data_IF_896129665677
#
_entry.id   IF_896129665677
#
_cell.length_a   1.000
_cell.length_b   1.000
_cell.length_c   1.000
_cell.angle_alpha   90.00
_cell.angle_beta   90.00
_cell.angle_gamma   90.00
#
_symmetry.space_group_name_H-M   'P 1'
#
loop_
_entity.id
_entity.type
_entity.pdbx_description
1 polymer ?
#
# COMPACT_ATOMS: atom_id res chain seq x y z
N UNK A 1 -7.28 -16.78 4.35
CA UNK A 1 -8.02 -16.26 3.06
C UNK A 1 -7.41 -14.77 3.49
N UNK A 2 -6.63 -14.43 2.28
CA UNK A 2 -6.11 -12.74 2.08
C UNK A 2 -7.59 -12.06 2.06
N UNK A 3 -8.00 -10.99 2.83
CA UNK A 3 -8.81 -10.07 2.82
C UNK A 3 -8.52 -8.98 2.02
N UNK A 4 -8.74 -9.20 0.68
CA UNK A 4 -8.07 -7.92 -0.01
C UNK A 4 -9.01 -6.80 -0.26
N UNK A 5 -10.54 -7.26 0.08
CA UNK A 5 -11.45 -5.70 0.32
C UNK A 5 -10.67 -4.87 1.18
N UNK A 6 -10.08 -5.07 2.34
CA UNK A 6 -9.79 -4.49 3.67
C UNK A 6 -8.81 -3.14 3.07
N UNK A 7 -7.75 -3.25 2.27
CA UNK A 7 -6.99 -2.29 1.35
C UNK A 7 -7.16 -1.32 0.74
N UNK A 8 -9.13 -1.23 0.69
CA UNK A 8 -9.23 -0.26 -0.24
C UNK A 8 -10.20 0.97 1.29
N UNK A 9 -10.23 1.97 1.53
CA UNK A 9 -11.24 2.87 2.24
C UNK A 9 -12.40 3.48 1.34
N UNK A 10 -13.11 2.97 1.66
CA UNK A 10 -14.65 3.50 1.17
C UNK A 10 -15.05 4.83 2.04
N UNK A 11 -15.09 5.78 1.23
CA UNK A 11 -16.22 6.72 1.72
C UNK A 11 -17.60 6.63 0.91
N UNK A 12 -18.40 6.13 1.46
CA UNK A 12 -19.51 6.20 0.38
C UNK A 12 -20.48 7.38 0.94
N UNK A 13 -20.14 8.11 1.42
CA UNK A 13 -20.87 9.44 1.34
C UNK A 13 -20.22 10.36 -0.11
N UNK A 14 -18.99 10.00 -0.04
CA UNK A 14 -18.33 10.91 -1.58
C UNK A 14 -18.29 9.85 -2.50
N UNK A 15 -18.65 8.78 -2.29
CA UNK A 15 -18.24 7.96 -3.75
C UNK A 15 -16.79 7.65 -3.50
N UNK A 16 -16.16 7.73 -3.31
CA UNK A 16 -14.49 7.10 -3.20
C UNK A 16 -14.07 6.38 -2.66
N UNK A 17 -13.43 5.41 -3.79
CA UNK A 17 -12.46 4.61 -3.25
C UNK A 17 -11.24 4.71 -3.40
N UNK A 18 -10.36 4.81 -2.23
CA UNK A 18 -8.84 4.91 -2.27
C UNK A 18 -8.51 4.00 -1.51
N UNK A 19 -7.42 3.67 -2.51
CA UNK A 19 -6.51 2.42 -2.19
C UNK A 19 -5.33 2.85 -0.44
N UNK A 20 -5.29 2.46 0.20
CA UNK A 20 -4.89 2.50 1.73
C UNK A 20 -3.25 2.40 1.69
N UNK A 21 -2.66 1.76 0.57
CA UNK A 21 -1.18 1.59 -0.16
C UNK A 21 -0.89 2.32 -1.06
N UNK A 22 0.00 2.81 -1.03
CA UNK A 22 1.00 3.08 -1.59
C UNK A 22 1.06 2.88 -2.87
N UNK A 23 1.46 3.16 -4.34
CA UNK A 23 1.48 2.72 -5.25
C UNK A 23 2.87 2.98 -5.64
N UNK A 24 3.76 1.48 -6.07
CA UNK A 24 4.78 1.51 -6.44
C UNK A 24 5.88 2.87 -7.68
N UNK A 25 6.68 3.46 -7.22
CA UNK A 25 6.69 4.33 -8.45
C UNK A 25 7.48 3.54 -9.76
N UNK A 26 7.92 2.73 -9.70
CA UNK A 26 9.01 1.39 -10.66
C UNK A 26 8.10 0.92 -11.39
N UNK A 27 6.99 0.13 -10.53
CA UNK A 27 5.76 -0.65 -11.19
C UNK A 27 4.61 -0.72 -10.94
N UNK A 28 3.96 0.21 -10.65
CA UNK A 28 2.67 0.64 -10.11
C UNK A 28 2.19 0.00 -8.98
N UNK A 29 2.77 -1.32 -9.17
CA UNK A 29 1.94 -2.13 -8.02
C UNK A 29 2.09 -1.64 -6.33
N UNK A 30 0.76 -2.29 -5.85
CA UNK A 30 1.02 -1.80 -4.43
C UNK A 30 2.14 -2.10 -3.56
N UNK A 31 2.80 -1.11 -3.06
CA UNK A 31 3.26 -1.43 -1.71
C UNK A 31 2.64 -2.08 -0.47
N UNK A 32 3.78 -2.88 0.42
CA UNK A 32 3.45 -3.46 1.85
C UNK A 32 3.90 -2.39 2.42
N UNK A 33 3.42 -1.99 3.36
CA UNK A 33 3.68 -1.11 4.36
C UNK A 33 4.13 -2.02 5.59
N UNK A 34 5.15 -1.83 6.24
CA UNK A 34 6.16 -2.54 7.27
C UNK A 34 6.76 -1.22 8.17
N UNK A 35 6.00 -1.75 9.40
CA UNK A 35 6.12 -0.85 10.64
C UNK A 35 7.21 -1.20 11.49
N UNK A 36 8.38 -2.36 11.39
CA UNK A 36 9.35 -2.79 12.35
C UNK A 36 10.00 -3.25 11.12
N UNK A 37 11.33 -3.28 11.36
CA UNK A 37 12.16 -2.51 12.81
C UNK A 37 12.23 -0.86 12.48
N UNK A 38 12.47 -0.38 11.40
CA UNK A 38 11.96 0.60 10.66
C UNK A 38 10.70 0.94 9.70
N UNK A 39 10.08 1.84 10.15
CA UNK A 39 8.46 1.89 8.93
C UNK A 39 9.29 2.24 7.26
N UNK A 40 8.68 1.26 6.44
CA UNK A 40 9.80 1.00 5.00
C UNK A 40 7.40 0.83 4.54
N UNK A 41 7.66 1.43 2.98
CA UNK A 41 7.72 0.72 1.91
C UNK A 41 8.21 -0.54 1.33
N UNK A 42 7.87 -1.71 0.90
CA UNK A 42 8.24 -2.92 0.28
C UNK A 42 7.48 -2.93 -1.27
N UNK A 43 7.73 -3.08 -2.03
CA UNK A 43 7.18 -3.60 -3.21
C UNK A 43 7.83 -5.19 -3.30
N UNK A 44 6.85 -6.08 -3.24
CA UNK A 44 6.92 -7.29 -3.39
C UNK A 44 7.13 -7.86 -4.88
N UNK A 45 6.87 -7.41 -5.46
CA UNK A 45 7.24 -7.25 -7.49
C UNK A 45 8.68 -7.06 -7.94
N UNK A 46 8.75 -6.15 -7.75
CA UNK A 46 10.23 -5.46 -8.01
C UNK A 46 11.32 -5.22 -6.95
N UNK A 47 11.27 -5.55 -5.93
CA UNK A 47 11.94 -5.22 -4.44
C UNK A 47 12.46 -4.07 -4.21
N UNK A 48 11.86 -2.73 -4.68
CA UNK A 48 11.79 -1.50 -4.25
C UNK A 48 11.37 -1.40 -2.71
N UNK A 49 11.97 -0.73 -2.02
CA UNK A 49 12.34 -0.91 -0.70
C UNK A 49 12.36 0.80 -0.38
N UNK A 50 11.30 1.47 0.09
CA UNK A 50 11.64 3.18 0.19
C UNK A 50 10.99 3.14 2.29
N UNK A 51 12.11 3.55 2.65
CA UNK A 51 12.00 4.51 3.92
C UNK A 51 11.33 5.32 4.04
N UNK A 52 10.39 5.39 5.34
CA UNK A 52 9.78 6.38 5.49
C UNK A 52 10.33 6.97 6.78
N UNK A 53 11.36 8.51 6.69
CA UNK A 53 11.92 9.38 7.06
C UNK A 53 10.81 9.94 8.34
#
# INVERSE_FOLDING_TARGET
>A
MANVHKLYEFDLEKGYIKPRNRKCPKCGNFMAFHKQPVPRWHCGKCGYTEYVR
#
